data_IF_194817314297
#
_entry.id   IF_194817314297
#
_cell.length_a   1.000
_cell.length_b   1.000
_cell.length_c   1.000
_cell.angle_alpha   90.00
_cell.angle_beta   90.00
_cell.angle_gamma   90.00
#
_symmetry.space_group_name_H-M   'P 1'
#
loop_
_entity.id
_entity.type
_entity.pdbx_description
1 polymer ?
#
# COMPACT_ATOMS: atom_id res chain seq x y z
N UNK A 1 -13.66 -4.16 -26.26
CA UNK A 1 -13.90 -2.68 -27.13
C UNK A 1 -12.35 -2.53 -27.87
N UNK A 2 -11.26 -3.47 -28.07
CA UNK A 2 -10.27 -2.68 -28.85
C UNK A 2 -10.17 -3.46 -30.24
N UNK A 3 -12.10 -3.87 -30.45
CA UNK A 3 -11.50 -4.68 -31.72
C UNK A 3 -12.59 -3.97 -32.80
N UNK A 4 -13.37 -2.96 -32.60
CA UNK A 4 -14.22 -1.82 -33.64
C UNK A 4 -13.91 -0.72 -33.65
N UNK A 5 -13.00 -1.25 -35.84
CA UNK A 5 -12.76 -0.03 -36.77
C UNK A 5 -13.69 1.54 -36.69
N UNK A 6 -13.01 2.38 -36.28
CA UNK A 6 -13.78 4.00 -36.25
C UNK A 6 -13.71 4.68 -35.61
N UNK A 7 -13.44 6.07 -35.58
CA UNK A 7 -13.49 7.03 -35.09
C UNK A 7 -14.39 6.65 -33.21
N UNK A 8 -13.17 6.64 -32.69
CA UNK A 8 -13.93 6.53 -30.97
C UNK A 8 -14.40 7.59 -30.38
N UNK A 9 -15.54 7.28 -30.26
CA UNK A 9 -16.44 9.15 -29.64
C UNK A 9 -17.04 8.31 -28.44
N UNK A 10 -17.01 8.81 -27.21
CA UNK A 10 -18.10 8.80 -26.10
C UNK A 10 -19.46 8.76 -26.14
N UNK A 11 -20.10 9.46 -27.45
CA UNK A 11 -21.01 9.09 -27.69
C UNK A 11 -20.97 7.76 -28.37
N UNK A 12 -20.79 7.28 -28.95
CA UNK A 12 -20.88 5.84 -30.15
C UNK A 12 -20.47 4.47 -28.55
N UNK A 13 -19.89 5.66 -27.93
CA UNK A 13 -19.30 3.81 -26.46
C UNK A 13 -20.21 3.81 -25.61
N UNK A 14 -20.94 5.03 -25.56
CA UNK A 14 -22.22 5.44 -24.56
C UNK A 14 -23.50 4.40 -24.89
N UNK A 15 -23.69 4.96 -26.21
CA UNK A 15 -24.60 3.94 -27.00
C UNK A 15 -24.37 2.28 -27.11
N UNK A 16 -23.29 2.23 -27.77
CA UNK A 16 -22.64 0.97 -27.32
C UNK A 16 -22.82 0.06 -25.92
N UNK A 17 -22.54 0.79 -25.07
CA UNK A 17 -22.96 0.04 -24.10
C UNK A 17 -24.69 0.08 -23.83
N UNK A 18 -25.26 1.47 -23.41
CA UNK A 18 -26.60 1.46 -23.60
C UNK A 18 -27.32 -0.01 -24.36
N UNK A 19 -26.91 -0.21 -25.73
CA UNK A 19 -27.08 -1.79 -26.19
C UNK A 19 -27.04 -3.09 -25.79
N UNK A 20 -25.68 -3.12 -25.21
CA UNK A 20 -25.02 -4.33 -24.20
C UNK A 20 -25.97 -4.75 -22.79
N UNK A 21 -25.83 -3.21 -22.29
CA UNK A 21 -27.09 -3.63 -21.41
C UNK A 21 -28.11 -4.15 -21.54
N UNK A 22 -28.90 -3.33 -22.39
CA UNK A 22 -30.36 -4.05 -22.98
C UNK A 22 -30.46 -5.40 -23.67
N UNK A 23 -29.63 -5.81 -23.99
CA UNK A 23 -29.56 -7.62 -24.21
C UNK A 23 -28.84 -8.20 -23.16
N UNK A 24 -28.63 -7.44 -22.02
CA UNK A 24 -28.38 -8.79 -20.72
C UNK A 24 -26.68 -8.71 -20.60
N UNK A 25 -25.61 -8.61 -21.98
CA UNK A 25 -24.61 -9.02 -22.33
C UNK A 25 -23.31 -8.56 -21.51
N UNK A 26 -23.77 -7.57 -20.57
CA UNK A 26 -22.81 -6.94 -19.14
C UNK A 26 -23.15 -7.25 -18.17
N UNK A 27 -22.10 -7.94 -17.90
CA UNK A 27 -22.65 -8.36 -16.38
C UNK A 27 -22.50 -6.99 -15.15
N UNK A 28 -23.37 -7.13 -14.11
CA UNK A 28 -23.38 -6.64 -13.13
C UNK A 28 -22.20 -6.14 -12.65
N UNK A 29 -21.89 -4.93 -12.42
CA UNK A 29 -20.13 -4.41 -11.80
C UNK A 29 -21.00 -4.67 -10.12
N UNK A 30 -20.15 -4.48 -9.17
CA UNK A 30 -20.20 -4.88 -7.75
C UNK A 30 -20.64 -3.50 -7.26
N UNK A 31 -21.30 -3.03 -6.85
CA UNK A 31 -21.51 -1.76 -6.27
C UNK A 31 -21.97 -1.93 -4.75
N UNK A 32 -21.00 -1.18 -3.72
CA UNK A 32 -21.06 -1.92 -2.12
C UNK A 32 -22.25 -0.97 -2.12
N UNK A 33 -22.78 -1.14 -0.77
CA UNK A 33 -23.68 -0.01 -0.22
C UNK A 33 -22.88 1.55 0.13
N UNK A 34 -23.55 2.24 0.66
CA UNK A 34 -23.36 3.65 1.10
C UNK A 34 -22.46 3.72 2.01
N UNK A 35 -22.42 3.02 2.84
CA UNK A 35 -21.45 3.10 4.17
C UNK A 35 -19.85 2.83 3.64
N UNK A 36 -20.35 1.08 2.75
CA UNK A 36 -18.50 0.97 2.18
C UNK A 36 -18.73 1.52 1.03
N UNK A 37 -19.08 2.28 0.38
CA UNK A 37 -18.17 3.43 -0.57
C UNK A 37 -17.84 4.71 0.34
N UNK A 38 -18.07 5.40 1.17
CA UNK A 38 -17.91 6.40 1.89
C UNK A 38 -16.26 5.64 2.40
N UNK A 39 -16.37 4.49 3.29
CA UNK A 39 -15.26 4.27 3.69
C UNK A 39 -14.04 4.39 2.52
N UNK A 40 -14.97 3.56 1.01
CA UNK A 40 -13.79 3.73 -0.15
C UNK A 40 -13.30 5.01 -0.28
N UNK A 41 -13.87 5.87 -0.54
CA UNK A 41 -13.37 7.00 -0.56
C UNK A 41 -12.53 7.97 0.47
N UNK A 42 -12.83 7.29 1.71
CA UNK A 42 -11.69 7.95 2.78
C UNK A 42 -10.46 7.35 2.60
N UNK A 43 -10.22 5.43 2.41
CA UNK A 43 -9.34 4.83 2.04
C UNK A 43 -8.53 5.45 0.92
N UNK A 44 -9.20 6.05 -0.34
CA UNK A 44 -8.56 6.51 -1.50
C UNK A 44 -8.02 7.72 -1.00
N UNK A 45 -8.75 8.71 -0.18
CA UNK A 45 -7.93 10.14 -0.07
C UNK A 45 -6.86 9.56 0.57
N UNK A 46 -7.38 8.96 1.78
CA UNK A 46 -5.73 8.43 2.97
C UNK A 46 -4.31 8.57 2.06
N UNK A 47 -4.66 7.62 1.09
CA UNK A 47 -3.77 7.15 -0.07
C UNK A 47 -2.99 7.97 -0.76
N UNK A 48 -3.74 9.08 -1.17
CA UNK A 48 -3.39 10.04 -1.95
C UNK A 48 -2.39 11.09 -1.16
N UNK A 49 -3.16 11.29 -0.34
CA UNK A 49 -2.20 12.35 1.33
C UNK A 49 -0.66 11.66 1.61
N UNK A 50 -0.79 10.09 1.41
CA UNK A 50 0.64 9.58 1.58
C UNK A 50 1.13 9.81 0.62
N UNK A 51 0.54 9.41 -0.62
CA UNK A 51 1.48 9.89 -1.70
C UNK A 51 2.11 11.01 -2.08
N UNK A 52 1.39 11.79 -1.38
CA UNK A 52 1.82 13.43 -1.19
C UNK A 52 2.94 13.97 -0.59
N UNK A 53 2.37 13.43 0.93
CA UNK A 53 3.51 13.53 1.98
C UNK A 53 4.96 12.86 1.53
N UNK A 54 4.98 11.85 0.59
CA UNK A 54 6.14 11.31 0.25
C UNK A 54 6.86 11.81 -0.95
N UNK A 55 6.42 13.00 -1.66
CA UNK A 55 6.56 13.70 -2.57
C UNK A 55 7.35 14.36 -1.85
N UNK A 56 7.18 15.11 -0.80
CA UNK A 56 7.43 16.33 0.10
C UNK A 56 8.54 15.66 0.33
N UNK A 57 8.72 14.54 1.43
CA UNK A 57 9.95 13.39 1.80
C UNK A 57 11.03 13.84 0.51
N UNK A 58 10.48 13.33 -0.40
CA UNK A 58 11.42 13.46 -1.34
C UNK A 58 12.17 14.70 -1.93
N UNK A 59 11.25 15.90 -2.30
CA UNK A 59 11.87 17.20 -1.84
C UNK A 59 12.10 17.96 -1.22
N UNK A 60 12.41 17.07 0.18
CA UNK A 60 13.39 17.72 1.05
C UNK A 60 14.74 17.23 0.94
N UNK A 61 14.91 15.81 0.45
CA UNK A 61 16.35 15.35 0.02
C UNK A 61 16.52 16.05 -1.08
N UNK A 62 15.95 16.08 -2.00
CA UNK A 62 16.96 17.26 -3.19
C UNK A 62 17.20 18.45 -2.56
N UNK A 63 16.42 19.12 -1.56
CA UNK A 63 16.89 20.58 -0.94
C UNK A 63 17.98 20.32 -0.32
N UNK A 64 18.22 19.23 0.52
CA UNK A 64 19.55 18.87 1.50
C UNK A 64 20.62 18.93 0.39
N UNK A 65 20.29 17.82 -0.65
CA UNK A 65 21.65 17.42 -1.61
C UNK A 65 22.01 19.14 -2.61
N UNK A 66 21.01 19.85 -2.73
CA UNK A 66 21.31 21.30 -3.90
C UNK A 66 22.63 21.82 -2.73
N UNK A 67 22.15 21.86 -1.50
CA UNK A 67 23.17 22.76 -0.46
C UNK A 67 23.97 21.80 0.10
N UNK A 68 24.23 20.83 -0.37
CA UNK A 68 25.59 19.99 -0.04
C UNK A 68 25.68 19.02 1.25
N UNK A 69 24.27 18.78 1.96
CA UNK A 69 23.69 18.94 2.99
C UNK A 69 23.54 16.78 2.76
N UNK A 70 24.62 16.00 3.55
CA UNK A 70 24.55 14.50 2.92
C UNK A 70 24.09 13.75 4.43
N UNK A 71 22.79 13.83 5.14
CA UNK A 71 22.75 13.38 6.13
C UNK A 71 21.62 11.91 6.20
N UNK A 72 21.24 11.76 4.66
CA UNK A 72 20.96 10.33 4.54
C UNK A 72 21.91 9.31 4.29
N UNK A 73 23.02 9.74 4.29
CA UNK A 73 24.20 8.64 4.40
C UNK A 73 24.29 8.28 5.93
N UNK A 74 24.05 8.58 7.28
CA UNK A 74 24.08 8.52 8.31
C UNK A 74 22.57 8.17 9.14
N UNK A 75 21.37 8.91 8.41
CA UNK A 75 20.15 8.70 8.48
C UNK A 75 19.40 8.14 8.02
N UNK A 76 18.83 7.23 8.55
CA UNK A 76 17.51 6.35 7.42
C UNK A 76 16.20 6.89 7.14
N UNK A 77 15.63 7.44 8.77
CA UNK A 77 14.74 8.15 8.19
C UNK A 77 14.76 9.96 8.57
N UNK A 78 14.97 10.75 7.65
CA UNK A 78 14.88 11.69 8.16
C UNK A 78 13.72 12.62 8.49
N UNK A 79 12.88 11.98 8.53
CA UNK A 79 10.95 12.87 9.15
C UNK A 79 11.23 11.95 10.24
N UNK A 80 12.24 10.87 10.96
CA UNK A 80 11.87 10.83 12.17
C UNK A 80 12.21 11.95 13.43
N UNK A 81 11.92 11.99 14.45
CA UNK A 81 12.68 12.77 15.63
C UNK A 81 13.75 13.48 15.37
N UNK A 82 15.31 12.71 15.04
CA UNK A 82 16.22 13.24 15.01
C UNK A 82 16.66 13.99 14.01
N UNK A 83 16.45 13.30 12.84
CA UNK A 83 16.10 13.92 11.44
C UNK A 83 15.58 15.11 11.38
N UNK A 84 14.08 15.28 12.33
CA UNK A 84 13.42 16.55 12.14
C UNK A 84 14.27 17.79 13.02
N UNK A 85 15.24 17.46 14.14
CA UNK A 85 15.28 18.36 14.71
C UNK A 85 16.10 18.82 14.14
N UNK A 86 17.25 18.08 13.68
CA UNK A 86 18.48 18.47 12.46
C UNK A 86 18.00 19.35 11.49
N UNK A 87 17.45 19.00 10.62
CA UNK A 87 16.65 19.92 9.60
C UNK A 87 15.95 21.07 10.20
N UNK A 88 15.13 21.13 11.97
CA UNK A 88 15.26 22.61 12.31
C UNK A 88 16.52 23.85 12.58
N UNK A 89 17.54 22.77 12.91
CA UNK A 89 18.57 23.56 13.58
C UNK A 89 19.26 23.88 12.10
N UNK A 90 18.90 23.37 10.33
CA UNK A 90 19.19 24.17 9.17
C UNK A 90 18.33 25.26 9.08
N UNK A 91 17.34 25.25 9.56
CA UNK A 91 16.34 26.33 9.09
C UNK A 91 16.29 27.36 10.57
N UNK A 92 16.34 27.24 11.27
CA UNK A 92 16.71 28.19 12.15
C UNK A 92 18.38 29.11 12.42
N UNK A 93 19.44 28.84 11.24
CA UNK A 93 20.75 29.07 11.18
C UNK A 93 21.64 28.88 12.67
N UNK A 94 20.90 27.77 13.18
CA UNK A 94 21.62 27.87 14.77
C UNK A 94 23.18 27.06 14.38
N UNK A 95 24.44 27.72 15.18
CA UNK A 95 25.37 27.09 15.14
C UNK A 95 25.95 25.22 15.33
N UNK A 96 25.96 24.70 13.75
CA UNK A 96 26.19 23.31 13.91
C UNK A 96 27.43 23.27 15.06
N UNK A 97 27.18 23.39 16.29
CA UNK A 97 28.26 22.71 17.16
C UNK A 97 28.27 20.77 17.77
N UNK A 98 29.06 20.47 18.09
CA UNK A 98 28.60 18.89 18.90
C UNK A 98 28.05 18.65 19.55
N UNK A 99 27.94 19.82 20.07
CA UNK A 99 26.76 19.84 21.94
C UNK A 99 25.41 19.88 21.18
N UNK A 100 25.25 21.08 20.19
CA UNK A 100 24.06 21.19 19.74
C UNK A 100 23.34 19.67 18.85
N UNK A 101 24.15 19.26 18.02
CA UNK A 101 23.60 17.85 17.38
C UNK A 101 23.83 16.64 18.27
N UNK A 102 25.05 16.41 19.48
CA UNK A 102 24.45 15.56 20.30
C UNK A 102 22.93 15.89 21.09
N UNK A 103 22.48 16.97 21.52
CA UNK A 103 21.15 17.23 22.07
C UNK A 103 20.58 17.01 21.04
N UNK A 104 19.80 17.45 19.75
CA UNK A 104 19.25 17.18 19.01
C UNK A 104 19.01 15.68 17.86
N UNK A 105 19.90 14.98 18.31
CA UNK A 105 19.94 13.22 17.97
C UNK A 105 19.86 12.40 19.29
N UNK A 106 18.87 11.29 18.85
CA UNK A 106 18.50 10.34 19.87
C UNK A 106 19.03 8.73 19.77
N UNK A 107 19.35 8.07 20.67
CA UNK A 107 19.74 6.79 20.52
C UNK A 107 21.26 6.74 19.84
N UNK A 108 21.33 5.18 19.04
CA UNK A 108 22.56 5.13 18.29
C UNK A 108 23.55 6.34 17.56
N UNK A 109 22.31 7.17 17.34
CA UNK A 109 23.17 8.32 16.06
C UNK A 109 23.76 9.24 17.65
N UNK A 110 23.85 9.17 18.39
CA UNK A 110 24.40 9.70 19.35
C UNK A 110 26.04 9.71 19.43
N UNK A 111 26.67 8.56 18.88
CA UNK A 111 27.56 7.93 18.40
C UNK A 111 28.00 8.68 17.29
N UNK A 112 27.50 8.81 16.35
CA UNK A 112 27.52 9.72 14.85
C UNK A 112 27.51 11.01 14.58
N UNK A 113 27.98 12.00 16.22
CA UNK A 113 27.88 13.10 16.14
C UNK A 113 29.28 13.53 14.81
N UNK A 114 30.33 13.39 14.98
CA UNK A 114 31.53 13.28 13.89
C UNK A 114 31.20 13.33 12.79
N UNK A 115 30.44 12.10 12.59
CA UNK A 115 30.06 11.85 11.06
C UNK A 115 28.92 12.86 10.48
N UNK A 116 27.78 13.41 11.69
CA UNK A 116 26.85 14.30 11.04
C UNK A 116 27.38 15.64 10.50
N UNK A 117 28.18 16.17 11.94
CA UNK A 117 28.76 17.35 11.51
C UNK A 117 29.19 17.30 10.49
N UNK A 118 30.22 16.20 9.70
CA UNK A 118 30.56 16.58 8.04
C UNK A 118 29.44 16.28 7.17
N UNK A 119 28.46 15.83 7.90
CA UNK A 119 26.95 15.65 6.86
C UNK A 119 26.53 16.38 6.10
N UNK A 120 26.24 17.15 7.92
CA UNK A 120 25.58 18.97 7.87
C UNK A 120 26.81 20.11 7.28
N UNK A 121 27.89 19.83 6.56
CA UNK A 121 29.20 20.72 6.73
C UNK A 121 28.48 21.17 4.88
N UNK A 122 28.18 21.97 4.23
CA UNK A 122 27.66 22.23 2.93
C UNK A 122 26.95 23.83 2.81
N UNK A 123 27.03 23.77 1.25
CA UNK A 123 26.39 25.22 1.42
C UNK A 123 24.69 25.68 1.37
N UNK A 124 24.37 25.68 2.84
CA UNK A 124 23.30 25.55 3.21
C UNK A 124 22.50 27.29 3.10
N UNK A 125 22.19 27.86 1.62
CA UNK A 125 21.67 29.62 1.94
C UNK A 125 19.87 29.92 2.04
N UNK A 126 20.14 30.79 2.76
CA UNK A 126 19.08 31.56 2.65
C UNK A 126 17.83 30.76 2.33
N UNK A 127 18.08 30.51 0.70
CA UNK A 127 17.10 30.02 -0.44
C UNK A 127 16.45 28.55 0.07
N UNK A 128 17.47 27.73 0.29
CA UNK A 128 17.51 26.29 0.73
C UNK A 128 16.50 26.27 2.09
N UNK A 129 17.07 27.30 3.01
CA UNK A 129 16.12 27.29 4.25
C UNK A 129 14.98 27.73 4.32
N UNK A 130 14.27 29.04 3.47
CA UNK A 130 13.28 29.10 3.31
C UNK A 130 12.27 27.95 2.49
N UNK A 131 13.02 27.35 1.30
CA UNK A 131 12.35 25.79 0.57
C UNK A 131 12.12 24.61 1.45
N UNK A 132 13.08 24.52 2.35
CA UNK A 132 13.08 23.31 3.24
C UNK A 132 11.88 23.30 4.42
N UNK A 133 11.88 24.80 4.79
CA UNK A 133 10.48 25.19 5.71
C UNK A 133 9.26 25.04 5.10
N UNK A 134 9.26 25.45 3.58
CA UNK A 134 8.46 25.44 3.29
C UNK A 134 7.45 23.90 2.55
N UNK A 135 8.46 23.44 2.76
CA UNK A 135 8.33 21.72 2.40
C UNK A 135 8.12 21.02 3.31
N UNK A 136 9.04 21.47 5.06
CA UNK A 136 8.12 20.81 6.47
C UNK A 136 6.86 21.51 6.57
N UNK A 137 6.40 22.32 6.37
CA UNK A 137 5.08 22.94 6.71
C UNK A 137 3.98 22.02 5.95
N UNK A 138 4.11 21.95 4.65
CA UNK A 138 3.72 21.14 3.74
C UNK A 138 3.17 19.52 3.91
N UNK A 139 4.81 18.87 4.39
CA UNK A 139 4.53 17.46 5.11
C UNK A 139 3.77 17.49 6.27
N UNK A 140 4.21 18.15 7.32
CA UNK A 140 3.27 18.42 8.56
C UNK A 140 1.81 18.43 8.07
N UNK A 141 1.00 19.00 7.20
CA UNK A 141 0.09 19.04 6.96
C UNK A 141 -0.40 17.98 6.28
N UNK A 142 -0.33 17.27 5.67
CA UNK A 142 -0.65 16.27 5.06
C UNK A 142 -1.05 15.16 6.10
N UNK A 143 0.38 14.72 7.12
CA UNK A 143 0.65 14.19 8.17
C UNK A 143 -0.81 14.47 9.24
N UNK A 144 -1.00 15.67 9.40
CA UNK A 144 -2.38 15.95 10.37
C UNK A 144 -3.38 15.45 9.40
N UNK A 145 -3.85 15.72 8.33
CA UNK A 145 -5.02 15.11 7.43
C UNK A 145 -4.86 13.76 7.07
N UNK A 146 -3.55 12.95 7.17
CA UNK A 146 -3.74 11.39 7.21
C UNK A 146 -4.18 10.84 8.06
N UNK A 147 -3.98 11.90 9.55
CA UNK A 147 -4.57 11.29 11.15
C UNK A 147 -5.61 11.40 11.63
N UNK A 148 -6.48 12.47 10.81
CA UNK A 148 -8.00 12.88 10.43
C UNK A 148 -8.74 11.56 9.82
N UNK A 149 -8.43 11.61 8.81
CA UNK A 149 -8.60 10.62 8.01
C UNK A 149 -8.34 8.78 8.55
N UNK A 150 -7.25 8.61 9.24
CA UNK A 150 -7.26 7.75 9.61
C UNK A 150 -8.20 6.96 11.47
N UNK A 151 -8.39 8.59 12.30
CA UNK A 151 -9.84 8.77 13.19
C UNK A 151 -10.77 8.17 12.21
N UNK A 152 -11.12 9.16 11.27
CA UNK A 152 -12.63 8.73 10.86
C UNK A 152 -12.94 7.07 10.34
N UNK A 153 -11.76 6.88 9.14
CA UNK A 153 -12.13 5.35 8.85
C UNK A 153 -12.82 4.53 10.39
N UNK A 154 -11.40 4.22 11.46
CA UNK A 154 -11.50 3.66 12.39
C UNK A 154 -12.75 3.52 12.77
N UNK A 155 -13.70 5.22 13.11
CA UNK A 155 -15.21 5.09 13.41
C UNK A 155 -15.65 4.19 12.57
N UNK A 156 -15.78 4.22 11.03
CA UNK A 156 -16.42 2.90 10.13
C UNK A 156 -16.22 1.98 10.54
N UNK A 157 -14.55 1.39 10.74
CA UNK A 157 -14.26 0.21 10.84
C UNK A 157 -15.18 -0.35 12.32
N UNK A 158 -15.44 0.26 13.15
CA UNK A 158 -15.93 -0.07 14.45
C UNK A 158 -17.50 -0.76 14.14
N UNK A 159 -18.41 -0.76 12.91
CA UNK A 159 -19.26 -1.38 12.48
C UNK A 159 -18.87 -2.69 11.65
N UNK A 160 -17.68 -3.06 11.81
CA UNK A 160 -17.15 -4.18 10.90
C UNK A 160 -15.92 -4.73 12.18
N UNK A 161 -16.30 -4.86 13.24
CA UNK A 161 -15.13 -5.34 14.08
C UNK A 161 -14.51 -7.12 13.54
N UNK A 162 -16.17 -7.73 13.44
CA UNK A 162 -15.25 -9.18 13.19
C UNK A 162 -14.78 -9.53 11.90
N UNK A 163 -14.84 -8.87 11.05
CA UNK A 163 -14.56 -8.92 9.71
C UNK A 163 -12.89 -8.35 9.70
N UNK A 164 -12.73 -6.86 10.17
CA UNK A 164 -11.58 -6.32 10.89
C UNK A 164 -10.56 -7.36 12.10
N UNK A 165 -11.30 -8.47 12.66
CA UNK A 165 -10.20 -9.14 12.79
C UNK A 165 -10.05 -9.85 12.61
N UNK A 166 -10.46 -11.05 11.68
CA UNK A 166 -10.54 -11.83 10.63
C UNK A 166 -9.31 -11.40 9.58
N UNK A 167 -9.79 -10.23 8.84
CA UNK A 167 -8.55 -10.02 8.44
C UNK A 167 -7.42 -9.70 8.97
N UNK A 168 -7.13 -9.07 10.13
CA UNK A 168 -5.91 -8.57 11.03
C UNK A 168 -5.01 -9.43 11.54
N UNK A 169 -5.57 -11.00 11.48
CA UNK A 169 -5.72 -11.97 11.55
C UNK A 169 -4.14 -12.98 10.96
N UNK A 170 -4.36 -12.42 9.92
CA UNK A 170 -4.01 -12.85 8.40
C UNK A 170 -2.40 -12.68 8.34
N UNK A 171 -1.06 -13.19 8.46
CA UNK A 171 0.17 -12.77 8.59
C UNK A 171 0.02 -11.56 7.30
N UNK A 172 0.78 -10.31 7.89
CA UNK A 172 0.84 -9.31 6.91
C UNK A 172 -0.08 -8.72 6.66
N UNK A 173 -1.26 -8.54 7.12
CA UNK A 173 -2.21 -8.00 7.43
C UNK A 173 -1.89 -6.88 8.17
N UNK A 174 -2.04 -5.24 8.64
CA UNK A 174 -2.92 -4.78 9.74
C UNK A 174 -3.81 -3.93 9.18
N UNK A 175 -4.60 -2.87 10.27
CA UNK A 175 -5.78 -2.56 10.83
C UNK A 175 -6.16 -1.71 9.19
N UNK A 176 -4.92 -0.96 8.33
CA UNK A 176 -4.98 -0.22 7.41
C UNK A 176 -5.28 -1.17 5.85
N UNK A 177 -4.45 -2.46 6.09
CA UNK A 177 -4.76 -3.50 5.21
C UNK A 177 -6.22 -3.80 4.84
N UNK A 178 -6.61 -4.18 6.11
CA UNK A 178 -8.03 -4.73 6.43
C UNK A 178 -9.21 -3.77 6.16
N UNK A 179 -8.87 -2.45 6.39
CA UNK A 179 -9.64 -1.30 5.98
C UNK A 179 -9.72 -0.90 4.95
N UNK A 180 -8.96 -1.18 3.69
CA UNK A 180 -8.74 -1.40 2.09
C UNK A 180 -9.23 -2.51 1.54
N UNK A 181 -9.44 -3.63 2.17
CA UNK A 181 -9.80 -4.96 1.52
C UNK A 181 -11.20 -4.66 1.72
N UNK A 182 -11.96 -4.21 2.92
CA UNK A 182 -13.47 -3.85 3.11
C UNK A 182 -13.72 -2.71 2.27
N UNK A 183 -13.35 -1.84 2.17
CA UNK A 183 -13.89 -0.59 1.54
C UNK A 183 -13.86 -0.87 0.28
N UNK A 184 -13.03 -2.18 -0.38
CA UNK A 184 -13.03 -2.37 -1.72
C UNK A 184 -13.94 -3.32 -2.26
N UNK A 185 -14.10 -4.39 -1.32
CA UNK A 185 -14.49 -5.71 -1.75
C UNK A 185 -16.00 -5.82 -0.71
N UNK A 186 -16.16 -5.03 0.46
CA UNK A 186 -17.13 -5.29 1.46
C UNK A 186 -16.42 -6.34 2.01
N UNK A 187 -18.17 -6.77 2.77
CA UNK A 187 -17.71 -7.90 3.64
C UNK A 187 -18.71 -9.04 3.25
N UNK A 188 -19.56 -8.88 2.14
CA UNK A 188 -20.42 -10.21 1.81
C UNK A 188 -19.95 -10.32 0.45
N UNK A 189 -19.36 -11.70 0.83
CA UNK A 189 -18.58 -13.07 0.14
C UNK A 189 -19.63 -13.72 -1.08
N UNK A 190 -20.83 -13.27 -0.87
CA UNK A 190 -21.75 -13.85 -2.04
C UNK A 190 -21.85 -13.06 -3.27
N UNK A 191 -20.91 -11.81 -3.31
CA UNK A 191 -21.05 -11.32 -4.17
C UNK A 191 -20.01 -11.35 -5.28
N UNK A 192 -19.43 -12.66 -4.71
CA UNK A 192 -18.42 -13.02 -5.95
C UNK A 192 -18.30 -14.47 -6.19
N UNK A 193 -18.47 -15.38 -6.97
CA UNK A 193 -19.05 -16.51 -7.05
C UNK A 193 -17.40 -17.58 -6.50
N UNK A 194 -16.68 -17.16 -6.51
CA UNK A 194 -15.23 -17.97 -6.22
C UNK A 194 -14.36 -16.88 -5.86
N UNK A 195 -13.30 -17.31 -4.85
CA UNK A 195 -11.94 -16.44 -4.84
C UNK A 195 -11.00 -16.69 -5.85
N UNK A 196 -11.24 -17.38 -6.47
CA UNK A 196 -10.70 -17.05 -8.16
C UNK A 196 -11.45 -15.86 -9.32
N UNK A 197 -12.94 -15.96 -9.17
CA UNK A 197 -13.29 -14.47 -9.45
C UNK A 197 -13.12 -13.14 -9.15
N UNK A 198 -13.31 -13.11 -7.71
CA UNK A 198 -12.72 -12.00 -7.00
C UNK A 198 -10.87 -11.48 -7.30
N UNK A 199 -10.08 -12.79 -7.70
CA UNK A 199 -8.83 -12.50 -7.95
C UNK A 199 -8.68 -11.81 -9.16
N UNK A 200 -9.45 -12.20 -9.96
CA UNK A 200 -9.93 -12.00 -11.88
C UNK A 200 -10.09 -10.37 -11.76
N UNK A 201 -10.91 -10.32 -10.82
CA UNK A 201 -11.23 -9.08 -10.51
C UNK A 201 -10.44 -7.60 -10.06
N UNK A 202 -9.83 -8.09 -9.44
CA UNK A 202 -8.63 -7.74 -8.89
C UNK A 202 -7.36 -7.09 -9.47
N UNK A 203 -7.16 -7.46 -10.42
CA UNK A 203 -6.27 -7.80 -11.39
C UNK A 203 -4.90 -8.53 -10.78
N UNK A 204 -5.47 -9.45 -10.28
CA UNK A 204 -4.06 -10.60 -9.57
C UNK A 204 -3.81 -11.52 -10.38
N UNK A 205 -4.65 -11.84 -11.45
CA UNK A 205 -4.57 -13.33 -12.39
C UNK A 205 -3.91 -12.67 -13.24
N UNK A 206 -2.92 -14.03 -14.22
CA UNK A 206 -2.24 -13.87 -15.11
C UNK A 206 -3.50 -13.43 -16.59
N UNK A 207 -3.41 -13.09 -17.50
CA UNK A 207 -3.89 -12.74 -18.44
C UNK A 207 -3.82 -14.36 -19.20
N UNK A 208 -5.14 -14.56 -19.86
CA UNK A 208 -5.20 -15.33 -21.29
C UNK A 208 -4.82 -14.52 -21.96
N UNK A 209 -3.70 -15.09 -22.65
CA UNK A 209 -2.98 -14.26 -24.15
C UNK A 209 -2.15 -15.47 -24.47
N UNK A 210 -3.01 -16.58 -25.27
CA UNK A 210 -2.95 -17.67 -25.84
C UNK A 210 -3.44 -17.16 -26.55
N UNK A 211 -2.32 -17.93 -28.00
CA UNK A 211 -3.36 -18.03 -29.43
C UNK A 211 -2.33 -19.10 -30.23
N UNK A 212 -2.99 -20.08 -30.76
CA UNK A 212 -2.31 -21.69 -31.05
C UNK A 212 -1.42 -21.85 -30.39
N UNK A 213 -1.92 -22.22 -28.95
CA UNK A 213 -1.08 -23.35 -27.64
C UNK A 213 0.35 -22.40 -27.13
N UNK A 214 1.10 -21.29 -27.76
CA UNK A 214 1.38 -20.58 -27.79
C UNK A 214 1.19 -19.02 -26.55
N UNK A 215 1.76 -19.01 -25.12
CA UNK A 215 1.62 -17.94 -24.28
C UNK A 215 2.29 -17.14 -25.03
N UNK A 216 1.67 -15.75 -25.32
CA UNK A 216 2.35 -14.41 -25.49
C UNK A 216 2.30 -13.72 -24.46
N UNK A 217 1.81 -13.91 -23.69
CA UNK A 217 1.77 -12.92 -22.85
C UNK A 217 1.37 -13.61 -20.84
N UNK A 218 2.24 -13.60 -19.78
CA UNK A 218 2.26 -13.63 -18.55
C UNK A 218 1.79 -12.26 -17.93
N UNK A 219 1.58 -11.24 -18.56
CA UNK A 219 0.63 -9.55 -17.65
C UNK A 219 -0.07 -10.04 -16.90
N UNK A 220 -0.61 -9.28 -16.04
CA UNK A 220 -1.95 -9.84 -15.01
C UNK A 220 -2.66 -8.45 -15.90
N UNK A 221 -4.08 -9.07 -15.45
CA UNK A 221 -4.77 -8.19 -16.35
C UNK A 221 -5.16 -6.92 -15.60
N UNK A 222 -5.53 -5.60 -16.18
CA UNK A 222 -6.21 -4.68 -15.46
C UNK A 222 -7.46 -5.05 -14.48
N UNK A 223 -7.38 -4.18 -13.30
CA UNK A 223 -8.39 -4.22 -12.16
C UNK A 223 -7.93 -3.50 -11.30
N UNK A 224 -8.71 -3.82 -9.58
CA UNK A 224 -8.69 -2.55 -8.65
C UNK A 224 -7.45 -2.47 -8.24
N UNK A 225 -6.37 -1.34 -8.67
CA UNK A 225 -5.29 -1.14 -8.48
C UNK A 225 -5.10 -0.60 -6.93
N UNK A 226 -6.03 -0.32 -6.19
CA UNK A 226 -5.97 -0.21 -5.14
C UNK A 226 -5.72 -1.08 -3.80
N UNK A 227 -6.67 -1.98 -4.18
CA UNK A 227 -6.54 -3.35 -3.95
C UNK A 227 -5.52 -4.34 -4.08
N UNK A 228 -4.91 -4.09 -5.32
CA UNK A 228 -3.81 -4.75 -5.39
C UNK A 228 -2.19 -4.16 -4.86
N UNK A 229 -2.67 -3.03 -5.46
CA UNK A 229 -1.50 -2.42 -4.05
C UNK A 229 -1.20 -2.46 -2.13
N UNK A 230 -1.90 -2.71 -1.91
CA UNK A 230 -2.28 -2.86 -0.91
C UNK A 230 -2.02 -4.40 -0.16
N UNK A 231 -2.27 -5.39 -1.19
CA UNK A 231 -1.77 -6.69 -0.91
C UNK A 231 -0.47 -6.41 -1.12
N UNK A 232 0.19 -5.89 -2.26
CA UNK A 232 1.50 -6.04 -2.34
C UNK A 232 2.30 -5.19 -1.29
N UNK A 233 1.72 -4.65 -0.79
CA UNK A 233 2.82 -3.89 0.70
C UNK A 233 2.15 -5.30 1.60
N UNK A 234 1.32 -5.67 1.53
CA UNK A 234 0.86 -6.63 3.14
C UNK A 234 1.73 -7.74 2.52
N UNK A 235 2.49 -8.34 1.46
CA UNK A 235 3.11 -9.30 0.78
C UNK A 235 4.66 -8.92 1.68
N UNK A 236 5.07 -7.87 1.40
CA UNK A 236 6.40 -7.33 2.11
C UNK A 236 6.74 -7.95 3.68
N UNK A 237 5.13 -7.03 4.65
CA UNK A 237 5.24 -7.96 6.13
C UNK A 237 4.98 -9.41 5.65
N UNK A 238 4.15 -10.08 5.14
CA UNK A 238 4.37 -11.58 5.31
C UNK A 238 5.44 -12.18 5.32
N UNK A 239 6.52 -12.18 3.80
CA UNK A 239 7.41 -12.64 3.84
C UNK A 239 8.84 -13.01 4.74
N UNK A 240 8.60 -11.31 5.50
CA UNK A 240 9.22 -11.57 6.65
C UNK A 240 9.46 -12.11 8.04
N UNK A 241 7.99 -12.72 8.06
CA UNK A 241 7.32 -13.65 8.96
C UNK A 241 7.97 -15.26 9.04
N UNK A 242 9.56 -15.49 9.91
CA UNK A 242 10.18 -16.12 10.00
C UNK A 242 9.37 -17.49 10.05
N UNK A 243 9.43 -18.58 9.40
CA UNK A 243 8.57 -19.86 9.56
C UNK A 243 7.25 -19.77 9.05
N UNK A 244 7.05 -19.43 8.64
CA UNK A 244 5.41 -18.62 8.17
C UNK A 244 5.24 -19.72 6.44
N UNK A 245 4.51 -20.81 6.53
CA UNK A 245 4.16 -20.85 4.92
C UNK A 245 4.07 -20.04 4.16
N UNK A 246 3.96 -18.97 3.94
CA UNK A 246 3.49 -17.59 3.23
C UNK A 246 4.96 -17.47 2.87
N UNK A 247 5.81 -17.05 3.92
CA UNK A 247 7.38 -16.83 3.64
C UNK A 247 8.18 -17.46 2.37
N UNK A 248 7.53 -18.98 2.95
CA UNK A 248 8.56 -20.22 2.34
C UNK A 248 7.99 -20.09 0.92
N UNK A 249 6.75 -19.43 0.55
CA UNK A 249 5.92 -20.43 -0.37
C UNK A 249 6.56 -19.02 -1.63
N UNK A 250 6.45 -17.37 -0.66
CA UNK A 250 7.24 -16.30 -1.09
C UNK A 250 8.64 -16.90 -2.05
N UNK A 251 10.12 -17.22 -1.20
CA UNK A 251 11.05 -17.81 -1.52
C UNK A 251 11.14 -18.92 -2.76
N UNK A 252 10.74 -19.74 -2.54
CA UNK A 252 10.15 -20.93 -3.41
C UNK A 252 9.91 -20.26 -4.94
N UNK A 253 9.22 -19.33 -5.23
CA UNK A 253 8.43 -18.66 -6.29
C UNK A 253 9.42 -17.50 -6.71
N UNK A 254 9.94 -16.69 -5.87
CA UNK A 254 11.16 -15.95 -6.33
C UNK A 254 12.16 -16.37 -6.73
N UNK A 255 12.75 -17.56 -6.27
CA UNK A 255 14.01 -18.47 -6.71
C UNK A 255 14.30 -18.52 -8.13
N UNK A 256 12.66 -19.10 -8.36
CA UNK A 256 12.27 -19.45 -9.88
C UNK A 256 11.78 -18.58 -10.70
N UNK A 257 11.37 -17.51 -10.39
CA UNK A 257 10.33 -16.64 -11.34
C UNK A 257 10.68 -15.06 -11.16
N UNK A 258 11.35 -14.80 -9.78
CA UNK A 258 11.58 -13.38 -9.70
C UNK A 258 11.07 -12.64 -8.52
N UNK A 259 11.26 -11.60 -7.86
CA UNK A 259 10.69 -10.96 -6.56
C UNK A 259 9.36 -10.53 -7.37
N UNK A 260 9.12 -9.63 -8.28
CA UNK A 260 8.12 -9.09 -9.14
C UNK A 260 6.63 -10.51 -9.01
N UNK A 261 6.91 -11.53 -9.48
CA UNK A 261 5.83 -12.51 -9.55
C UNK A 261 5.24 -13.10 -8.61
N UNK A 262 7.24 -13.21 -7.25
CA UNK A 262 6.51 -13.55 -6.43
C UNK A 262 5.67 -12.71 -5.66
N UNK A 263 5.76 -11.46 -5.72
CA UNK A 263 4.73 -10.96 -4.74
C UNK A 263 3.42 -10.89 -5.26
N UNK A 264 3.08 -10.70 -6.67
CA UNK A 264 1.93 -10.63 -7.26
C UNK A 264 1.53 -11.78 -6.74
N UNK A 265 1.77 -13.60 -6.91
CA UNK A 265 1.70 -14.37 -6.83
C UNK A 265 0.87 -14.94 -5.21
N UNK A 266 2.06 -14.00 -3.84
CA UNK A 266 1.92 -14.17 -2.77
C UNK A 266 0.73 -12.98 -2.52
N UNK A 267 0.21 -12.08 -3.43
CA UNK A 267 -1.22 -11.02 -3.10
C UNK A 267 -2.38 -11.80 -3.37
N UNK A 268 -2.54 -12.64 -4.77
CA UNK A 268 -3.42 -13.39 -5.36
C UNK A 268 -3.71 -14.22 -4.07
N UNK A 269 -2.79 -15.18 -3.51
CA UNK A 269 -3.12 -16.35 -2.45
C UNK A 269 -3.61 -15.45 -1.03
N UNK A 270 -2.99 -14.07 -0.88
CA UNK A 270 -3.74 -13.15 0.65
C UNK A 270 -5.19 -12.81 0.55
N UNK A 271 -5.46 -12.58 -1.00
CA UNK A 271 -6.63 -12.30 -1.44
C UNK A 271 -7.75 -13.45 -1.04
N UNK A 272 -7.27 -14.65 -1.77
CA UNK A 272 -8.03 -15.72 -1.36
C UNK A 272 -8.44 -16.46 -0.10
N UNK A 273 -7.66 -16.18 0.48
CA UNK A 273 -7.32 -16.34 1.98
C UNK A 273 -8.42 -15.46 2.75
N UNK A 274 -8.41 -14.24 2.39
CA UNK A 274 -9.31 -13.23 3.01
C UNK A 274 -11.06 -13.52 2.91
N UNK A 275 -10.51 -13.89 1.53
CA UNK A 275 -11.92 -14.37 1.05
C UNK A 275 -12.86 -15.76 1.06
N UNK A 276 -11.92 -16.47 2.07
CA UNK A 276 -12.10 -17.84 2.32
C UNK A 276 -12.53 -17.53 3.80
N UNK A 277 -12.02 -17.06 4.42
CA UNK A 277 -12.00 -16.59 5.76
C UNK A 277 -13.06 -15.98 5.83
N UNK A 278 -12.87 -14.82 5.42
CA UNK A 278 -14.56 -13.60 5.74
C UNK A 278 -16.20 -14.44 5.10
N UNK A 279 -15.87 -15.44 4.21
CA UNK A 279 -17.26 -16.27 4.14
C UNK A 279 -17.67 -17.42 4.66
N UNK A 280 -16.49 -17.87 5.59
CA UNK A 280 -16.65 -19.03 6.65
C UNK A 280 -16.91 -18.11 8.07
N UNK A 281 -16.09 -16.79 8.31
CA UNK A 281 -16.25 -16.36 9.49
C UNK A 281 -15.19 -16.55 10.63
N UNK A 282 -14.32 -17.08 10.44
CA UNK A 282 -12.81 -17.31 11.14
C UNK A 282 -11.90 -16.63 10.70
N UNK A 283 -10.97 -17.13 11.88
CA UNK A 283 -9.78 -16.26 12.06
C UNK A 283 -8.69 -17.17 11.21
N UNK A 284 -7.99 -16.39 10.93
CA UNK A 284 -6.60 -17.68 10.30
C UNK A 284 -6.19 -18.45 11.05
N UNK A 285 -5.96 -18.11 12.55
CA UNK A 285 -5.80 -18.94 13.09
C UNK A 285 -6.61 -20.07 13.79
N UNK A 286 -7.98 -20.02 13.60
CA UNK A 286 -9.19 -21.01 13.55
C UNK A 286 -9.24 -21.76 11.92
N UNK A 287 -9.05 -20.99 11.28
CA UNK A 287 -8.90 -22.03 9.93
C UNK A 287 -7.75 -22.59 9.68
N UNK A 288 -6.73 -22.84 10.41
CA UNK A 288 -5.07 -23.49 9.89
C UNK A 288 -5.35 -24.51 11.29
N UNK A 289 -6.05 -24.53 12.16
CA UNK A 289 -6.19 -25.84 13.17
C UNK A 289 -7.56 -26.25 12.33
N UNK A 290 -8.38 -26.06 11.86
CA UNK A 290 -9.55 -26.85 11.34
C UNK A 290 -8.65 -27.60 10.18
N UNK A 291 -7.58 -27.33 9.30
CA UNK A 291 -6.91 -28.33 8.05
C UNK A 291 -6.37 -28.91 8.72
N UNK A 292 -5.21 -28.64 9.95
CA UNK A 292 -4.63 -29.46 10.47
C UNK A 292 -5.56 -30.70 11.26
N UNK A 293 -6.90 -30.42 11.47
CA UNK A 293 -7.72 -31.70 12.27
C UNK A 293 -8.05 -32.42 11.19
N UNK A 294 -8.54 -32.17 10.17
CA UNK A 294 -9.24 -32.59 8.64
C UNK A 294 -7.98 -33.71 7.94
N UNK A 295 -6.79 -32.96 8.57
CA UNK A 295 -5.28 -33.97 7.45
C UNK A 295 -4.87 -34.97 8.62
N UNK A 296 -5.24 -35.17 9.63
CA UNK A 296 -5.26 -36.10 11.23
C UNK A 296 -6.42 -37.04 10.98
N UNK A 297 -7.02 -36.90 10.50
CA UNK A 297 -8.35 -38.01 10.79
C UNK A 297 -8.73 -38.31 8.95
N UNK A 298 -7.81 -38.57 8.49
CA UNK A 298 -7.49 -38.89 7.43
C UNK A 298 -6.12 -40.38 7.17
#
# INVERSE_FOLDING_TARGET
MKAIPGQKTDKKDAHWIAQLTRIGLLPRSFVPDETIQELRELTRQRKHYVESRNRETNRIHKILQSGGIKLTTYIEDIMGASGRNLLQLLIDETPLTPRMIHQSVYTSLKRKVPQLLEALDGYFSAHHRFMLGQSLEIYDFYQKQIDCLEERINGYLNLYERPVEILDSIPGMDLITASVIIAEIGVDMSQFPTAGHLASWAGLCPGNNESAGKKRSTKIRHGNSYLKRCLCQAVFAAKRQKGSPLAERYYQIQSRRGPQKATIALAHQLLKIAYILLKENLTYQEFVLQKRLLETSQ
#
